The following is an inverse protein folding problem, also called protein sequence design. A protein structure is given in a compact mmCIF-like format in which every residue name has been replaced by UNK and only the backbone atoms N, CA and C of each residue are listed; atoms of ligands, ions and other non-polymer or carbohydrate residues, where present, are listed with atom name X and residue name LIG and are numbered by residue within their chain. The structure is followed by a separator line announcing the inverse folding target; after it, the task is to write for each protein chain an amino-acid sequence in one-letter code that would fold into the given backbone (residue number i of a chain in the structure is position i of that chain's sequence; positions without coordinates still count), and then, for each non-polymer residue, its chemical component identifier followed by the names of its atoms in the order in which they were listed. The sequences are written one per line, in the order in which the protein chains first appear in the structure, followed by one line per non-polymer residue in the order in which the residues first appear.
data_IF_725475874546
#
_entry.id   IF_725475874546
#
_cell.length_a   1.000
_cell.length_b   1.000
_cell.length_c   1.000
_cell.angle_alpha   90.00
_cell.angle_beta   90.00
_cell.angle_gamma   90.00
#
_symmetry.space_group_name_H-M   'P 1'
#
loop_
_entity.id
_entity.type
_entity.pdbx_description
1 polymer ?
#
# COMPACT_ATOMS: atom_id res chain seq x y z
N UNK A 1 23.63 -9.63 4.53
CA UNK A 1 22.00 -9.97 4.27
C UNK A 1 21.68 -9.84 3.24
N UNK A 2 21.57 -9.90 1.79
CA UNK A 2 20.71 -9.68 0.89
C UNK A 2 19.58 -9.37 1.29
N UNK A 3 19.45 -7.92 0.99
CA UNK A 3 18.09 -7.47 0.89
C UNK A 3 18.08 -7.59 -0.85
N UNK A 4 17.08 -8.76 -1.26
CA UNK A 4 16.46 -8.80 -2.61
C UNK A 4 15.89 -7.75 -3.17
N UNK A 5 15.97 -6.95 -3.54
CA UNK A 5 15.43 -5.25 -3.96
C UNK A 5 14.47 -6.54 -5.45
N UNK A 6 13.64 -7.31 -5.42
CA UNK A 6 12.60 -7.61 -6.58
C UNK A 6 12.55 -6.22 -7.24
N UNK A 7 13.05 -5.79 -8.58
CA UNK A 7 13.33 -4.75 -9.40
C UNK A 7 11.69 -4.70 -9.67
N UNK A 8 10.45 -4.16 -9.50
CA UNK A 8 9.22 -4.27 -9.32
C UNK A 8 9.63 -2.59 -10.45
N UNK A 9 9.85 -2.49 -11.73
CA UNK A 9 9.45 -1.42 -12.47
C UNK A 9 8.19 -1.13 -12.79
N UNK A 10 7.83 -0.15 -12.00
CA UNK A 10 6.57 0.32 -12.30
C UNK A 10 6.75 1.86 -12.70
N UNK A 11 6.11 2.32 -13.82
CA UNK A 11 6.22 3.99 -13.56
C UNK A 11 5.15 4.37 -13.28
N UNK A 12 5.89 5.41 -12.20
CA UNK A 12 4.79 5.77 -11.22
C UNK A 12 4.14 7.33 -12.26
N UNK A 13 2.76 7.02 -12.53
CA UNK A 13 1.60 8.02 -12.58
C UNK A 13 0.69 8.60 -11.37
N UNK A 14 0.97 9.88 -11.96
CA UNK A 14 -0.43 10.78 -10.50
C UNK A 14 -1.91 11.14 -11.48
N UNK A 15 -2.52 10.06 -11.28
CA UNK A 15 -3.50 10.28 -12.18
C UNK A 15 -4.35 11.02 -11.82
N UNK A 16 -4.57 11.08 -10.12
CA UNK A 16 -5.59 11.80 -9.35
C UNK A 16 -5.28 13.62 -9.95
N UNK A 17 -4.29 13.76 -10.25
CA UNK A 17 -3.62 15.10 -10.78
C UNK A 17 -4.53 15.36 -11.72
N UNK A 18 -4.62 14.57 -12.79
CA UNK A 18 -5.38 15.11 -14.16
C UNK A 18 -7.01 14.77 -14.34
N UNK A 19 -7.57 13.39 -13.25
CA UNK A 19 -8.88 13.10 -13.31
C UNK A 19 -9.33 12.82 -12.42
N UNK A 20 -10.50 13.39 -11.51
CA UNK A 20 -10.82 13.56 -10.25
C UNK A 20 -11.52 12.27 -10.05
N UNK A 21 -12.43 12.13 -10.79
CA UNK A 21 -13.37 11.02 -10.89
C UNK A 21 -12.54 9.47 -10.36
N UNK A 22 -11.48 9.01 -10.99
CA UNK A 22 -11.08 8.07 -10.29
C UNK A 22 -10.64 7.73 -9.00
N UNK A 23 -10.47 8.68 -8.11
CA UNK A 23 -9.97 9.12 -6.92
C UNK A 23 -11.20 9.14 -5.87
N UNK A 24 -12.79 8.53 -6.32
CA UNK A 24 -13.80 8.62 -5.39
C UNK A 24 -13.88 7.98 -4.16
N UNK A 25 -13.24 6.95 -4.00
CA UNK A 25 -13.09 6.53 -2.47
C UNK A 25 -11.66 6.49 -1.79
N UNK A 26 -10.94 7.50 -2.50
CA UNK A 26 -9.80 7.56 -1.50
C UNK A 26 -9.24 8.93 -0.26
N UNK A 27 -8.99 8.77 0.88
CA UNK A 27 -8.68 9.41 1.69
C UNK A 27 -8.24 10.62 1.17
N UNK A 28 -8.45 11.66 2.19
CA UNK A 28 -7.77 12.72 1.84
C UNK A 28 -6.70 13.03 1.81
N UNK A 29 -5.69 12.30 3.24
CA UNK A 29 -4.55 11.95 3.40
C UNK A 29 -3.80 11.72 2.43
N UNK A 30 -4.34 10.48 1.75
CA UNK A 30 -3.47 10.36 0.19
C UNK A 30 -3.21 11.23 -0.66
N UNK A 31 -4.29 11.60 -0.73
CA UNK A 31 -4.35 12.88 -2.28
C UNK A 31 -3.74 14.06 -1.64
N UNK A 32 -3.17 14.15 -0.60
CA UNK A 32 -2.44 15.29 -0.34
C UNK A 32 -0.90 14.75 -0.57
N UNK A 33 -0.46 13.49 0.05
CA UNK A 33 1.07 13.25 -0.62
C UNK A 33 0.94 12.23 -1.71
N UNK A 34 -0.07 11.93 -2.66
CA UNK A 34 0.27 11.33 -3.83
C UNK A 34 1.43 11.89 -4.61
N UNK A 35 1.23 13.24 -5.05
CA UNK A 35 2.19 14.04 -5.94
C UNK A 35 3.24 13.64 -5.51
N UNK A 36 3.68 13.67 -4.21
CA UNK A 36 5.15 13.86 -4.11
C UNK A 36 5.65 12.41 -3.89
N UNK A 37 4.58 11.21 -4.30
CA UNK A 37 5.33 10.10 -4.12
C UNK A 37 6.02 9.57 -5.51
N UNK A 38 7.42 9.17 -4.76
CA UNK A 38 8.15 9.01 -6.34
C UNK A 38 8.88 7.72 -6.17
N UNK A 39 8.68 6.52 -4.83
CA UNK A 39 9.59 5.41 -4.93
C UNK A 39 8.40 4.44 -4.96
N UNK A 40 8.31 2.98 -5.36
CA UNK A 40 7.55 1.90 -4.80
C UNK A 40 8.31 1.22 -4.16
N UNK A 41 8.21 0.46 -3.63
CA UNK A 41 8.87 -0.42 -2.60
C UNK A 41 8.34 -1.49 -2.42
N UNK A 42 8.29 -3.40 -2.48
CA UNK A 42 7.10 -4.34 -2.35
C UNK A 42 7.77 -5.25 -1.25
N UNK A 43 6.86 -5.24 -0.13
CA UNK A 43 8.31 -6.17 0.35
C UNK A 43 8.46 -7.84 0.04
N UNK A 44 8.68 -8.80 0.57
CA UNK A 44 8.96 -10.41 0.69
C UNK A 44 7.63 -10.47 0.79
N UNK A 45 6.78 -10.32 1.78
CA UNK A 45 5.88 -10.68 2.95
C UNK A 45 4.91 -10.50 1.84
N UNK A 46 4.51 -9.16 1.45
CA UNK A 46 3.53 -9.14 0.63
C UNK A 46 3.11 -10.15 -0.43
N UNK A 47 4.31 -10.24 -1.30
CA UNK A 47 4.11 -11.53 -2.36
C UNK A 47 4.11 -12.58 -1.53
N UNK A 48 4.48 -13.24 -0.60
CA UNK A 48 4.01 -14.80 0.25
C UNK A 48 2.83 -14.65 0.49
N UNK A 49 2.23 -13.79 1.11
CA UNK A 49 0.46 -13.45 1.79
C UNK A 49 -0.30 -13.55 0.40
N UNK A 50 0.19 -13.43 -0.60
CA UNK A 50 -1.09 -13.41 -1.86
C UNK A 50 -0.31 -14.77 -2.70
N UNK A 51 0.79 -15.31 -2.67
CA UNK A 51 1.19 -16.82 -3.27
C UNK A 51 1.28 -17.09 -4.73
N UNK A 52 0.94 -15.72 -5.14
CA UNK A 52 0.79 -15.25 -6.25
C UNK A 52 1.27 -13.97 -7.23
N UNK A 53 2.32 -14.03 -7.38
CA UNK A 53 2.91 -12.20 -8.36
C UNK A 53 2.82 -11.88 -9.18
N UNK A 54 2.05 -12.57 -10.09
CA UNK A 54 1.12 -11.81 -10.99
C UNK A 54 0.01 -10.85 -10.50
N UNK A 55 -0.25 -11.81 -9.73
CA UNK A 55 -1.72 -11.15 -8.88
C UNK A 55 -1.37 -10.14 -8.41
N UNK A 56 -0.21 -10.11 -7.53
CA UNK A 56 0.84 -9.32 -6.35
C UNK A 56 0.91 -8.12 -7.39
N UNK A 57 1.70 -7.99 -8.65
CA UNK A 57 1.80 -6.92 -9.48
C UNK A 57 0.38 -6.44 -9.86
N UNK A 58 -0.47 -6.80 -10.38
CA UNK A 58 -1.95 -6.23 -10.51
C UNK A 58 -2.13 -5.82 -9.50
N UNK A 59 -2.19 -5.75 -8.15
CA UNK A 59 -2.83 -5.42 -7.27
C UNK A 59 -2.17 -4.28 -6.98
N UNK A 60 -0.63 -3.86 -7.10
CA UNK A 60 0.34 -3.29 -6.81
C UNK A 60 -0.29 -1.98 -7.91
N UNK A 61 -0.14 -2.20 -9.05
CA UNK A 61 -0.54 -1.29 -10.53
C UNK A 61 -1.84 -0.57 -10.00
N UNK A 62 -2.99 -1.19 -9.66
CA UNK A 62 -4.35 -0.90 -9.51
C UNK A 62 -4.57 0.00 -8.21
N UNK A 63 -3.68 -0.01 -7.49
CA UNK A 63 -3.43 0.68 -6.27
C UNK A 63 -2.52 2.39 -6.58
N UNK A 64 -2.01 2.30 -7.19
CA UNK A 64 -0.74 2.99 -7.62
C UNK A 64 -1.39 3.79 -8.88
N UNK A 65 -2.56 3.39 -9.86
CA UNK A 65 -3.44 3.92 -10.72
C UNK A 65 -4.45 4.60 -10.38
N UNK A 66 -4.93 4.74 -9.02
CA UNK A 66 -6.05 4.95 -8.27
C UNK A 66 -7.03 4.54 -9.23
N UNK A 67 -7.39 3.05 -9.54
CA UNK A 67 -8.38 2.35 -10.09
C UNK A 67 -9.37 2.01 -9.07
N UNK A 68 -10.16 2.89 -8.98
CA UNK A 68 -11.65 2.37 -7.81
C UNK A 68 -12.36 1.41 -8.12
N UNK A 69 -12.98 1.21 -9.43
CA UNK A 69 -13.58 -0.06 -10.09
C UNK A 69 -13.38 -1.32 -9.65
N UNK A 70 -11.71 -1.35 -8.78
CA UNK A 70 -11.68 -3.17 -8.27
C UNK A 70 -11.13 -3.00 -6.62
N UNK A 71 -11.73 -1.92 -6.17
CA UNK A 71 -11.75 -1.59 -4.62
C UNK A 71 -13.17 -1.28 -3.99
N UNK A 72 -13.61 -2.02 -3.01
CA UNK A 72 -14.48 -1.61 -2.24
C UNK A 72 -13.90 -0.02 -1.59
N UNK A 73 -12.40 0.10 -1.52
CA UNK A 73 -12.37 1.19 -0.35
C UNK A 73 -10.77 1.45 -0.59
N UNK A 74 -10.05 2.54 -0.94
CA UNK A 74 -9.35 3.16 -1.68
C UNK A 74 -8.27 3.84 -1.21
N UNK A 75 -7.13 3.38 -0.59
CA UNK A 75 -6.20 4.22 -0.14
C UNK A 75 -6.80 5.03 1.80
N UNK A 76 -8.12 3.56 2.40
CA UNK A 76 -8.50 4.45 3.62
C UNK A 76 -6.77 4.77 4.45
N UNK A 77 -7.17 5.88 4.97
CA UNK A 77 -6.14 6.50 5.83
C UNK A 77 -6.40 5.33 7.06
N UNK A 78 -5.35 4.65 8.01
CA UNK A 78 -5.60 3.81 9.33
C UNK A 78 -4.93 4.80 10.35
N UNK A 79 -3.53 5.50 10.32
CA UNK A 79 -2.96 6.26 11.42
C UNK A 79 -1.40 6.45 10.97
N UNK A 80 -0.94 7.32 11.89
CA UNK A 80 0.34 7.69 11.53
C UNK A 80 1.70 6.41 12.44
N UNK A 81 2.43 5.80 11.59
CA UNK A 81 3.27 4.91 12.88
C UNK A 81 4.93 5.39 12.25
N UNK A 82 5.74 5.86 13.60
CA UNK A 82 6.76 5.91 12.90
C UNK A 82 7.12 7.01 12.31
N UNK A 83 6.56 7.98 11.94
CA UNK A 83 6.04 8.98 11.03
C UNK A 83 5.86 8.90 9.82
N UNK A 84 5.75 7.33 9.26
CA UNK A 84 5.02 6.73 8.19
C UNK A 84 3.52 7.13 8.01
N UNK A 85 2.47 7.19 7.15
CA UNK A 85 1.47 7.18 6.61
C UNK A 85 1.12 5.92 6.49
N UNK A 86 0.25 4.93 7.63
CA UNK A 86 -0.25 3.84 6.60
C UNK A 86 -1.95 4.08 6.73
N UNK A 87 -1.36 3.11 5.19
CA UNK A 87 -3.32 3.03 4.29
C UNK A 87 -3.48 1.68 4.17
N UNK A 88 -4.96 1.35 3.68
CA UNK A 88 -5.68 0.03 3.26
C UNK A 88 -6.18 0.32 1.97
N UNK A 89 -5.96 -0.73 1.28
CA UNK A 89 -6.92 -0.63 0.58
C UNK A 89 -8.15 -2.12 0.62
N UNK A 90 -9.30 -2.22 0.21
CA UNK A 90 -10.23 -3.41 0.33
C UNK A 90 -10.56 -3.56 -1.24
N UNK A 91 -9.88 -4.51 -1.57
CA UNK A 91 -10.62 -6.09 -2.39
C UNK A 91 -10.86 -7.14 -2.54
N UNK A 92 -11.73 -7.45 -2.85
CA UNK A 92 -12.65 -9.03 -2.06
C UNK A 92 -12.96 -9.17 -0.89
N UNK A 93 -12.27 -9.94 -0.26
CA UNK A 93 -11.98 -10.38 0.73
C UNK A 93 -10.34 -10.07 1.56
N UNK A 94 -9.76 -9.27 0.50
CA UNK A 94 -8.12 -8.69 0.88
C UNK A 94 -8.28 -7.52 1.52
N UNK A 95 -7.78 -7.14 2.85
CA UNK A 95 -6.93 -6.24 3.01
C UNK A 95 -5.61 -5.85 2.77
N UNK A 96 -5.34 -4.96 1.88
CA UNK A 96 -3.97 -4.53 1.94
C UNK A 96 -3.52 -3.56 1.90
N UNK A 97 -2.29 -4.20 3.44
CA UNK A 97 -1.79 -2.66 4.29
C UNK A 97 -0.64 -1.88 3.32
N UNK A 98 -0.12 -0.58 3.14
CA UNK A 98 0.54 0.02 2.76
C UNK A 98 1.01 1.29 3.98
N UNK A 99 2.49 1.37 3.71
CA UNK A 99 2.25 2.83 4.36
C UNK A 99 3.31 3.97 3.37
N UNK A 100 2.83 5.51 3.42
CA UNK A 100 4.05 5.94 2.55
C UNK A 100 5.01 6.52 3.50
N UNK A 101 6.02 6.29 3.25
CA UNK A 101 7.42 6.70 4.16
C UNK A 101 7.92 8.11 4.11
N UNK A 102 8.64 8.38 5.33
CA UNK A 102 9.30 10.06 5.27
C UNK A 102 10.22 10.83 3.99
N UNK A 103 10.55 9.27 2.96
CA UNK A 103 11.27 9.41 1.86
C UNK A 103 10.22 9.83 0.57
N UNK A 104 9.22 10.15 0.89
CA UNK A 104 7.47 10.00 -0.19
C UNK A 104 7.70 8.36 -1.24
N UNK A 105 8.41 7.75 -0.66
CA UNK A 105 8.04 6.13 -1.41
C UNK A 105 6.81 5.46 -0.65
N UNK A 106 5.81 4.85 -1.51
CA UNK A 106 5.18 3.90 -1.25
C UNK A 106 5.88 2.24 -0.64
N UNK A 107 5.55 2.17 0.33
CA UNK A 107 5.65 0.36 0.76
C UNK A 107 4.85 -0.42 1.17
N UNK A 108 4.75 -1.43 -0.16
CA UNK A 108 3.27 -2.64 -0.07
C UNK A 108 4.18 -3.30 1.20
N UNK A 109 2.87 -3.32 2.33
CA UNK A 109 3.89 -4.10 3.52
C UNK A 109 2.94 -6.07 3.32
N UNK A 110 1.95 -6.31 3.60
CA UNK A 110 1.09 -7.23 4.01
C UNK A 110 -0.11 -7.28 3.31
N UNK A 111 -0.52 -8.43 3.22
CA UNK A 111 -2.22 -8.66 2.44
C UNK A 111 -2.88 -9.85 3.54
N UNK A 112 -4.18 -9.38 4.17
CA UNK A 112 -4.86 -10.28 4.95
C UNK A 112 -6.11 -10.76 4.37
N UNK A 113 -6.79 -11.79 4.55
CA UNK A 113 -8.16 -12.41 4.34
C UNK A 113 -9.14 -12.22 5.05
N UNK A 114 -8.16 -12.08 6.14
CA UNK A 114 -9.33 -11.97 7.46
C UNK A 114 -9.19 -11.23 8.48
N UNK A 115 -10.52 -10.41 8.60
CA UNK A 115 -10.49 -8.73 9.15
C UNK A 115 -9.70 -9.24 10.44
N UNK A 116 -10.09 -10.40 11.53
CA UNK A 116 -9.55 -9.65 12.62
C UNK A 116 -7.72 -10.28 12.33
N UNK A 117 -7.21 -10.62 12.08
CA UNK A 117 -5.64 -11.09 11.38
C UNK A 117 -5.54 -9.91 11.43
N UNK A 118 -5.76 -8.74 10.11
CA UNK A 118 -5.67 -7.29 10.03
C UNK A 118 -5.69 -6.50 11.10
N UNK A 119 -6.50 -6.63 12.22
CA UNK A 119 -6.92 -5.70 12.99
C UNK A 119 -6.20 -5.71 14.10
N UNK A 120 -5.36 -7.38 14.40
CA UNK A 120 -4.53 -7.29 15.03
C UNK A 120 -3.14 -6.90 15.17
N UNK A 121 -3.24 -6.94 13.77
CA UNK A 121 -1.70 -6.67 12.97
C UNK A 121 -1.73 -5.38 13.20
N UNK A 122 -2.40 -4.10 12.65
CA UNK A 122 -2.39 -2.65 13.14
C UNK A 122 -2.42 -2.58 14.64
N UNK A 123 -2.79 -3.38 15.74
CA UNK A 123 -3.00 -3.39 17.21
C UNK A 123 -1.30 -3.52 17.26
N UNK A 124 -0.50 -4.47 16.89
CA UNK A 124 0.88 -4.60 16.90
C UNK A 124 1.40 -3.41 16.44
N UNK A 125 1.45 -2.34 17.21
CA UNK A 125 2.82 -1.36 16.79
C UNK A 125 4.02 -1.52 16.30
N UNK A 126 4.44 -2.88 17.35
CA UNK A 126 6.23 -3.08 17.50
C UNK A 126 6.51 -3.35 16.55
N UNK A 127 5.40 -4.89 15.81
CA UNK A 127 5.92 -5.56 14.37
C UNK A 127 5.66 -4.21 13.20
N UNK A 128 4.73 -3.55 13.39
CA UNK A 128 4.58 -2.63 12.26
C UNK A 128 5.69 -1.56 12.01
N UNK A 129 5.95 -1.20 13.11
CA UNK A 129 7.20 -0.32 12.86
C UNK A 129 8.58 -0.99 12.56
N UNK A 130 8.59 -2.35 13.00
CA UNK A 130 10.02 -3.23 12.08
C UNK A 130 9.92 -3.03 11.11
N UNK A 131 8.47 -3.55 10.16
CA UNK A 131 8.50 -3.44 9.33
C UNK A 131 8.86 -2.55 8.59
N UNK A 132 8.45 -1.26 8.81
CA UNK A 132 8.46 -0.13 8.49
C UNK A 132 9.98 0.32 8.31
N UNK A 133 10.86 0.06 9.25
CA UNK A 133 12.26 0.44 10.00
C UNK A 133 13.07 -0.63 8.61
N UNK A 134 12.76 -1.96 8.05
CA UNK A 134 13.45 -2.64 7.70
C UNK A 134 13.40 -2.47 5.97
N UNK A 135 12.91 -1.52 5.34
CA UNK A 135 12.26 -1.17 3.99
C UNK A 135 13.66 -0.24 4.03
#
# INVERSE_FOLDING_TARGET
MIGVNSNFDVELKNPCGKQKDYCLNCHSQFLKVRPNIHGVVVTKRFFKDLKDNEQAKEIVRAILDCSSADFYELHKFEEHVAGCMVFRAKKERMHIVYCVDKNMRIIFMRVFKNFKEYEKFLDDKKELRKLIMQV
#
